data_IF_185903503245
#
_entry.id   IF_185903503245
#
_cell.length_a   1.000
_cell.length_b   1.000
_cell.length_c   1.000
_cell.angle_alpha   90.00
_cell.angle_beta   90.00
_cell.angle_gamma   90.00
#
_symmetry.space_group_name_H-M   'P 1'
#
loop_
_entity.id
_entity.type
_entity.pdbx_description
1 polymer ?
#
# COMPACT_ATOMS: atom_id res chain seq x y z
N UNK A 1 -24.81 10.92 -22.94
CA UNK A 1 -25.13 10.26 -21.91
C UNK A 1 -24.40 8.62 -22.46
N UNK A 2 -24.11 8.36 -23.77
CA UNK A 2 -23.66 7.22 -24.31
C UNK A 2 -22.32 6.90 -24.71
N UNK A 3 -21.60 7.91 -24.93
CA UNK A 3 -20.35 8.38 -24.93
C UNK A 3 -19.72 7.78 -24.17
N UNK A 4 -19.70 7.92 -22.94
CA UNK A 4 -19.21 7.64 -21.99
C UNK A 4 -19.27 5.63 -21.43
N UNK A 5 -19.64 5.24 -21.58
CA UNK A 5 -20.30 3.55 -21.71
C UNK A 5 -19.13 2.81 -22.29
N UNK A 6 -19.03 3.89 -23.91
CA UNK A 6 -18.09 3.31 -24.54
C UNK A 6 -16.12 3.04 -24.59
N UNK A 7 -16.08 4.02 -24.10
CA UNK A 7 -14.74 5.11 -23.31
C UNK A 7 -14.23 4.09 -21.98
N UNK A 8 -15.33 4.30 -21.13
CA UNK A 8 -15.00 3.09 -20.10
C UNK A 8 -14.78 2.00 -20.49
N UNK A 9 -15.21 1.02 -21.22
CA UNK A 9 -14.98 -0.16 -22.19
C UNK A 9 -13.38 -0.38 -22.38
N UNK A 10 -12.59 0.27 -23.23
CA UNK A 10 -11.43 0.43 -23.65
C UNK A 10 -10.37 0.69 -22.45
N UNK A 11 -10.69 1.60 -21.43
CA UNK A 11 -9.83 1.43 -20.14
C UNK A 11 -9.84 0.40 -19.15
N UNK A 12 -10.92 -1.17 -19.72
CA UNK A 12 -11.25 -2.17 -19.27
C UNK A 12 -10.09 -3.02 -19.65
N UNK A 13 -9.43 -3.08 -20.95
CA UNK A 13 -8.18 -3.63 -20.97
C UNK A 13 -7.29 -3.52 -19.59
N UNK A 14 -7.30 -3.84 -18.53
CA UNK A 14 -6.35 -4.04 -17.75
C UNK A 14 -4.97 -5.16 -18.47
N UNK A 15 -4.00 -4.50 -19.20
CA UNK A 15 -2.62 -5.46 -18.66
C UNK A 15 -2.52 -5.47 -17.46
N UNK A 16 -3.22 -6.96 -16.73
CA UNK A 16 -2.76 -7.13 -15.06
C UNK A 16 -1.29 -6.96 -15.57
N UNK A 17 -0.46 -6.54 -15.93
CA UNK A 17 1.20 -6.84 -15.91
C UNK A 17 1.16 -8.09 -14.56
N UNK A 18 1.73 -9.35 -14.97
CA UNK A 18 1.65 -10.09 -13.97
C UNK A 18 2.69 -9.95 -12.90
N UNK A 19 2.68 -9.47 -11.80
CA UNK A 19 4.17 -8.90 -11.06
C UNK A 19 4.28 -10.46 -10.10
N UNK A 20 5.64 -10.51 -10.31
CA UNK A 20 6.35 -11.56 -10.05
C UNK A 20 6.46 -11.64 -8.35
N UNK A 21 6.30 -12.47 -7.15
CA UNK A 21 6.72 -12.34 -6.04
C UNK A 21 7.59 -11.34 -5.63
N UNK A 22 7.27 -9.84 -5.01
CA UNK A 22 8.51 -9.44 -4.25
C UNK A 22 8.29 -8.36 -5.19
N UNK A 23 7.50 -7.99 -6.52
CA UNK A 23 7.91 -7.11 -7.23
C UNK A 23 6.94 -5.66 -7.19
N UNK A 24 6.04 -6.40 -6.35
CA UNK A 24 5.21 -4.92 -6.16
C UNK A 24 4.75 -5.14 -4.37
N UNK A 25 5.06 -4.07 -4.20
CA UNK A 25 4.63 -3.71 -2.56
C UNK A 25 3.56 -2.23 -2.66
N UNK A 26 2.69 -2.86 -1.54
CA UNK A 26 1.40 -1.59 -1.50
C UNK A 26 1.76 -1.54 0.02
N UNK A 27 1.84 -0.16 0.07
CA UNK A 27 1.90 1.05 1.60
C UNK A 27 0.95 1.21 1.86
N UNK A 28 0.39 0.80 3.20
CA UNK A 28 -0.54 1.65 3.84
C UNK A 28 -0.28 1.78 4.80
N UNK A 29 -0.75 3.27 5.45
CA UNK A 29 -0.77 3.99 7.00
C UNK A 29 -1.95 4.11 7.71
N UNK A 30 -1.58 3.49 8.80
CA UNK A 30 -3.13 3.35 9.43
C UNK A 30 -2.61 4.22 10.96
N UNK A 31 -3.91 4.95 11.27
CA UNK A 31 -3.56 6.07 12.49
C UNK A 31 -4.51 6.95 12.38
N UNK A 32 -4.38 7.92 13.47
CA UNK A 32 -4.19 7.50 14.80
C UNK A 32 -4.99 6.39 15.54
N UNK A 33 -4.23 5.36 16.14
CA UNK A 33 -5.06 4.55 17.32
C UNK A 33 -5.27 4.98 18.24
N UNK A 34 -6.74 4.47 18.83
CA UNK A 34 -7.10 5.15 20.15
C UNK A 34 -6.61 4.62 21.36
N UNK A 35 -5.66 3.63 21.50
CA UNK A 35 -4.54 3.71 22.18
C UNK A 35 -3.37 3.38 21.88
N UNK A 36 -2.37 4.36 22.60
CA UNK A 36 -0.26 4.36 22.44
C UNK A 36 -0.10 2.80 22.67
N UNK A 37 0.85 2.41 22.18
CA UNK A 37 1.26 1.05 22.71
C UNK A 37 2.22 1.31 23.86
N UNK A 38 2.97 0.36 24.44
CA UNK A 38 3.94 0.89 25.27
C UNK A 38 4.70 1.77 25.21
N UNK A 39 5.25 1.57 23.84
CA UNK A 39 6.10 2.52 22.96
C UNK A 39 5.92 4.02 22.58
N UNK A 40 4.88 4.26 23.15
CA UNK A 40 4.13 5.86 22.04
C UNK A 40 3.50 5.38 21.19
N UNK A 41 3.73 4.67 20.39
CA UNK A 41 3.01 4.59 18.97
C UNK A 41 1.76 4.92 18.67
N UNK A 42 1.06 5.77 17.70
CA UNK A 42 -0.36 5.46 17.33
C UNK A 42 -0.31 5.49 16.20
N UNK A 43 0.56 5.41 15.39
CA UNK A 43 0.79 4.73 13.30
C UNK A 43 1.13 3.34 13.29
N UNK A 44 0.74 2.89 12.31
CA UNK A 44 1.66 1.66 11.78
C UNK A 44 1.64 2.19 10.32
N UNK A 45 2.94 1.52 9.45
CA UNK A 45 2.91 1.35 8.20
C UNK A 45 2.97 -0.07 8.26
N UNK A 46 2.32 -0.47 7.22
CA UNK A 46 2.21 -1.97 6.45
C UNK A 46 3.09 -2.18 5.00
N UNK A 47 3.67 -2.35 4.62
CA UNK A 47 4.45 -3.02 3.59
C UNK A 47 3.82 -4.37 2.68
N UNK A 48 3.16 -4.39 1.83
CA UNK A 48 2.26 -5.62 1.84
C UNK A 48 2.99 -6.28 0.22
N UNK A 49 3.43 -7.70 0.23
CA UNK A 49 3.72 -7.77 -0.93
C UNK A 49 2.34 -8.25 -1.81
N UNK A 50 2.09 -7.70 -3.11
CA UNK A 50 0.82 -8.22 -3.76
C UNK A 50 0.47 -9.54 -4.06
N UNK A 51 1.59 -10.24 -4.79
CA UNK A 51 1.87 -11.56 -5.06
C UNK A 51 1.68 -12.63 -3.87
N UNK A 52 2.53 -12.48 -3.11
CA UNK A 52 2.85 -13.58 -1.56
C UNK A 52 1.83 -13.30 -0.26
N UNK A 53 0.98 -11.91 -0.48
CA UNK A 53 0.56 -11.58 0.90
C UNK A 53 0.94 -11.25 1.82
N UNK A 54 2.90 -11.29 2.17
CA UNK A 54 3.64 -11.02 2.79
C UNK A 54 3.02 -9.96 3.29
N UNK A 55 3.38 -9.28 4.58
CA UNK A 55 3.65 -8.01 5.62
C UNK A 55 4.79 -7.87 6.48
N UNK A 56 5.06 -7.00 6.09
CA UNK A 56 6.21 -5.92 7.08
C UNK A 56 5.32 -4.77 7.70
N UNK A 57 5.33 -4.98 8.85
CA UNK A 57 4.61 -3.70 9.22
C UNK A 57 5.78 -2.85 10.51
N UNK A 58 5.85 -1.95 10.69
CA UNK A 58 6.41 -0.92 11.45
C UNK A 58 5.59 0.28 12.41
N UNK A 59 5.57 0.15 14.00
CA UNK A 59 4.72 1.14 14.64
C UNK A 59 5.64 2.26 14.39
N UNK A 60 4.70 3.16 14.64
CA UNK A 60 5.47 4.58 14.17
C UNK A 60 4.39 6.12 15.59
N UNK A 61 5.37 6.68 15.83
CA UNK A 61 4.80 8.05 16.63
C UNK A 61 4.07 8.72 16.19
N UNK A 62 4.74 9.09 15.03
CA UNK A 62 4.34 10.31 13.23
C UNK A 62 4.26 9.52 11.83
N UNK A 63 3.49 10.30 11.33
CA UNK A 63 3.40 9.83 10.09
C UNK A 63 4.65 10.26 9.12
N UNK A 64 5.53 11.14 9.72
CA UNK A 64 7.02 12.00 9.53
C UNK A 64 7.95 10.33 9.11
N UNK A 65 7.77 9.69 10.29
CA UNK A 65 8.73 8.28 10.12
C UNK A 65 8.52 7.36 9.26
N UNK A 66 7.50 7.46 8.21
CA UNK A 66 7.78 6.77 7.18
C UNK A 66 8.69 6.53 6.28
N UNK A 67 9.31 7.13 5.98
CA UNK A 67 10.35 7.25 4.73
C UNK A 67 11.57 6.77 5.88
N UNK A 68 12.12 6.50 6.69
CA UNK A 68 12.63 5.15 7.57
C UNK A 68 12.30 4.05 7.37
N UNK A 69 11.01 4.13 7.65
CA UNK A 69 10.66 2.60 8.05
C UNK A 69 10.65 2.25 6.17
N UNK A 70 10.45 2.99 5.51
CA UNK A 70 10.88 2.66 3.77
C UNK A 70 12.22 2.15 3.45
N UNK A 71 13.27 3.07 4.27
CA UNK A 71 14.36 2.83 3.44
C UNK A 71 15.39 1.60 4.71
N UNK A 72 14.78 1.29 5.92
CA UNK A 72 14.72 -0.05 6.71
C UNK A 72 14.20 -0.95 6.32
N UNK A 73 12.78 -0.99 5.03
CA UNK A 73 12.32 -2.55 4.80
C UNK A 73 13.09 -2.46 2.74
N UNK A 74 13.04 -1.33 2.63
CA UNK A 74 14.38 -1.47 1.10
C UNK A 74 15.62 -2.14 1.67
N UNK A 75 16.21 -1.84 2.59
CA UNK A 75 17.25 -2.72 2.98
C UNK A 75 17.10 -3.87 3.66
N UNK A 76 16.18 -4.41 4.03
CA UNK A 76 15.73 -5.88 4.61
C UNK A 76 15.74 -6.73 3.15
N UNK A 77 14.95 -6.30 2.40
CA UNK A 77 14.78 -6.64 0.98
C UNK A 77 15.74 -6.81 0.14
N UNK A 78 16.69 -6.12 -0.05
CA UNK A 78 18.14 -6.01 -0.94
C UNK A 78 18.91 -6.78 -0.31
N UNK A 79 19.38 -6.72 1.08
CA UNK A 79 19.76 -7.92 2.16
C UNK A 79 19.55 -9.10 1.57
N UNK A 80 17.90 -9.91 1.32
CA UNK A 80 17.46 -10.75 1.27
C UNK A 80 17.16 -11.16 -0.64
N UNK A 81 17.71 -10.42 -1.08
CA UNK A 81 18.35 -10.91 -2.53
C UNK A 81 17.05 -10.72 -3.48
N UNK A 82 16.03 -9.68 -2.44
CA UNK A 82 15.02 -9.14 -3.15
C UNK A 82 14.67 -7.72 -3.90
N UNK A 83 14.66 -7.95 -5.55
CA UNK A 83 14.20 -7.18 -5.89
C UNK A 83 12.87 -6.26 -6.00
N UNK A 84 12.41 -4.95 -5.23
CA UNK A 84 11.20 -4.73 -5.65
C UNK A 84 11.25 -3.69 -6.70
N UNK A 85 9.80 -4.05 -7.75
CA UNK A 85 10.25 -2.91 -8.81
C UNK A 85 8.99 -1.57 -8.66
N UNK A 86 8.42 -1.82 -7.87
CA UNK A 86 7.43 -0.95 -7.85
C UNK A 86 6.20 -0.73 -6.33
N UNK A 87 6.45 0.77 -5.87
CA UNK A 87 5.79 1.15 -4.79
C UNK A 87 4.34 0.92 -4.95
N UNK A 88 3.75 0.85 -4.78
CA UNK A 88 1.54 1.28 -4.61
C UNK A 88 1.14 2.09 -3.74
N UNK A 89 0.62 3.01 -3.31
CA UNK A 89 0.32 3.62 -1.79
C UNK A 89 -1.29 4.20 -2.35
N UNK A 90 -2.29 3.23 -1.46
CA UNK A 90 -3.36 4.13 -1.34
C UNK A 90 -3.70 5.84 -1.58
N UNK A 91 -4.82 5.66 -2.53
CA UNK A 91 -5.56 7.43 -2.73
C UNK A 91 -5.40 8.16 -1.40
N UNK A 92 -4.71 7.96 -0.47
CA UNK A 92 -4.79 8.68 0.77
C UNK A 92 -3.56 9.40 0.63
N UNK A 93 -2.86 10.55 -0.21
CA UNK A 93 -1.67 11.36 -0.70
C UNK A 93 -1.56 11.31 0.10
N UNK A 94 -1.04 11.20 1.60
CA UNK A 94 -0.31 11.53 2.78
C UNK A 94 1.07 10.55 2.36
N UNK A 95 0.77 9.62 2.38
CA UNK A 95 1.76 8.28 2.64
C UNK A 95 3.05 8.45 1.47
N UNK A 96 2.65 9.00 0.33
CA UNK A 96 3.88 9.50 -0.82
C UNK A 96 4.38 10.85 -0.97
N UNK A 97 5.12 11.23 0.28
CA UNK A 97 6.09 12.95 0.47
C UNK A 97 6.82 12.80 -0.27
N UNK A 98 6.85 13.88 -0.52
CA UNK A 98 8.49 14.26 -1.58
C UNK A 98 9.97 13.46 -1.00
N UNK A 99 9.78 13.35 0.32
CA UNK A 99 10.81 12.25 0.56
C UNK A 99 10.89 10.94 0.38
N UNK A 100 9.51 10.28 0.29
CA UNK A 100 9.03 9.21 -0.14
C UNK A 100 9.87 8.84 -1.26
N UNK A 101 9.47 9.78 -2.37
CA UNK A 101 9.30 10.03 -3.78
C UNK A 101 10.96 10.00 -4.30
N UNK A 102 11.72 10.92 -3.48
CA UNK A 102 13.28 11.01 -3.53
C UNK A 102 13.85 9.44 -3.40
N UNK A 103 13.19 9.07 -2.03
CA UNK A 103 13.82 7.52 -1.52
C UNK A 103 13.70 6.55 -2.57
N UNK A 104 12.69 6.63 -3.27
CA UNK A 104 11.99 5.74 -4.51
C UNK A 104 12.77 5.66 -5.32
N UNK A 105 13.03 6.97 -6.01
CA UNK A 105 13.80 7.45 -7.23
C UNK A 105 15.48 6.80 -7.60
N UNK A 106 15.74 7.24 -5.98
CA UNK A 106 17.36 6.73 -5.56
C UNK A 106 17.25 5.51 -5.52
N UNK A 107 16.44 4.62 -5.17
CA UNK A 107 16.29 3.24 -5.13
C UNK A 107 15.99 2.65 -6.27
N UNK A 108 15.79 3.33 -7.84
CA UNK A 108 15.72 2.79 -8.97
C UNK A 108 13.77 2.18 -9.24
N UNK A 109 13.33 2.18 -7.99
CA UNK A 109 12.16 2.24 -7.55
C UNK A 109 11.12 2.86 -8.20
N UNK A 110 9.89 2.67 -9.08
CA UNK A 110 8.44 3.12 -9.39
C UNK A 110 7.87 3.50 -8.25
N UNK A 111 7.06 4.83 -8.39
CA UNK A 111 5.66 5.16 -7.80
C UNK A 111 4.52 5.23 -8.10
N UNK A 112 3.30 4.70 -7.94
CA UNK A 112 1.64 4.50 -8.22
C UNK A 112 1.15 4.20 -7.26
N UNK A 113 0.15 5.62 -7.42
CA UNK A 113 -0.84 5.87 -6.63
C UNK A 113 -1.93 5.24 -6.80
N UNK A 114 -2.83 4.25 -6.31
CA UNK A 114 -3.77 3.90 -6.72
C UNK A 114 -5.13 4.85 -7.01
N UNK A 115 -6.14 4.76 -7.92
CA UNK A 115 -7.21 5.51 -8.31
C UNK A 115 -8.20 5.82 -6.59
N UNK A 116 -8.97 6.87 -6.76
CA UNK A 116 -9.87 6.45 -5.88
C UNK A 116 -10.34 5.87 -6.01
N UNK A 117 -11.21 5.12 -5.10
CA UNK A 117 -11.68 3.57 -5.09
C UNK A 117 -13.40 4.20 -5.93
N UNK A 118 -13.27 3.71 -6.62
CA UNK A 118 -15.02 3.85 -7.37
C UNK A 118 -15.91 3.35 -6.35
N UNK A 119 -17.16 4.25 -6.04
CA UNK A 119 -18.19 3.54 -5.14
C UNK A 119 -18.53 1.93 -5.35
N UNK A 120 -18.16 1.43 -6.99
CA UNK A 120 -18.50 -0.14 -7.19
C UNK A 120 -17.59 -0.98 -6.67
N UNK A 121 -16.17 -0.60 -6.38
CA UNK A 121 -15.69 -1.33 -5.44
C UNK A 121 -15.41 -1.36 -4.12
N UNK A 122 -15.93 -0.05 -3.45
CA UNK A 122 -16.43 -0.38 -1.86
C UNK A 122 -17.41 -1.48 -1.54
N UNK A 123 -18.45 -2.02 -2.00
CA UNK A 123 -18.98 -2.64 -1.95
C UNK A 123 -18.23 -4.53 -1.88
N UNK A 124 -16.94 -4.97 -2.25
CA UNK A 124 -16.36 -5.81 -2.19
C UNK A 124 -15.05 -5.69 -1.30
N UNK A 125 -14.47 -4.21 -1.18
CA UNK A 125 -13.65 -4.11 -0.23
C UNK A 125 -14.67 -4.12 1.68
N UNK A 126 -15.71 -3.85 1.48
CA UNK A 126 -16.11 -3.28 2.53
C UNK A 126 -16.51 -4.64 3.10
N UNK A 127 -17.07 -5.57 2.61
CA UNK A 127 -17.40 -7.36 2.20
C UNK A 127 -16.30 -7.85 2.99
N UNK A 128 -15.26 -7.77 2.84
CA UNK A 128 -13.65 -8.69 3.12
C UNK A 128 -13.25 -7.47 4.55
N UNK A 129 -13.39 -6.58 4.59
CA UNK A 129 -13.01 -6.07 6.08
C UNK A 129 -14.35 -6.42 6.75
N UNK A 130 -15.21 -6.51 6.67
CA UNK A 130 -16.04 -7.16 7.41
C UNK A 130 -16.19 -8.48 7.42
N UNK A 131 -15.93 -9.25 7.08
CA UNK A 131 -15.82 -10.30 7.11
C UNK A 131 -14.79 -10.71 8.03
N UNK A 132 -13.32 -10.29 8.07
CA UNK A 132 -12.30 -10.26 8.50
C UNK A 132 -12.97 -9.65 10.08
N UNK A 133 -13.47 -8.89 10.37
CA UNK A 133 -14.31 -8.40 11.57
C UNK A 133 -15.09 -8.99 12.55
N UNK A 134 -15.71 -10.19 11.56
CA UNK A 134 -16.65 -11.60 12.23
C UNK A 134 -15.73 -12.13 12.49
N UNK A 135 -14.76 -13.00 11.80
CA UNK A 135 -13.92 -14.14 12.09
C UNK A 135 -12.92 -13.96 13.68
N UNK A 136 -13.31 -12.66 13.83
CA UNK A 136 -12.46 -12.06 15.04
C UNK A 136 -13.41 -12.55 16.91
N UNK A 137 -14.02 -12.36 16.25
CA UNK A 137 -15.38 -12.60 17.41
C UNK A 137 -16.19 -14.07 17.61
N UNK A 138 -15.22 -15.00 16.73
CA UNK A 138 -15.53 -16.36 17.25
C UNK A 138 -14.52 -16.96 17.29
#
# INVERSE_FOLDING_TARGET
>A
MLLWQAESSSLWNKETKGYYARELINIDVCGPMQQQSLGGAKYYVCFKDDFTKYRRVFFMQSKNEVSKCLETFLNEAKNTGHMIKEVLSDGGGEVINSTVKSLLEKSGISSRMSMPYTPQQNGAAERETELLLKVRDL
#
